data_IF_726555112221
#
_entry.id   IF_726555112221
#
_cell.length_a   1.000
_cell.length_b   1.000
_cell.length_c   1.000
_cell.angle_alpha   90.00
_cell.angle_beta   90.00
_cell.angle_gamma   90.00
#
_symmetry.space_group_name_H-M   'P 1'
#
loop_
_entity.id
_entity.type
_entity.pdbx_description
1 polymer ?
#
# COMPACT_ATOMS: atom_id res chain seq x y z
N UNK A 1 26.26 -9.24 5.08
CA UNK A 1 25.57 -9.00 4.00
C UNK A 1 24.26 -9.56 4.21
N UNK A 2 22.91 -8.31 5.03
CA UNK A 2 21.75 -8.89 5.05
C UNK A 2 21.06 -8.81 3.92
N UNK A 3 21.23 -10.48 3.33
CA UNK A 3 19.95 -10.48 2.16
C UNK A 3 18.95 -9.77 2.22
N UNK A 4 18.60 -8.59 2.12
CA UNK A 4 16.91 -7.82 2.03
C UNK A 4 16.40 -8.94 0.50
N UNK A 5 16.13 -10.26 0.75
CA UNK A 5 15.07 -10.43 -0.07
C UNK A 5 13.78 -10.32 0.34
N UNK A 6 13.33 -8.70 -0.30
CA UNK A 6 12.07 -8.66 -0.45
C UNK A 6 10.66 -9.81 -0.54
N UNK A 7 10.17 -9.87 0.42
CA UNK A 7 9.10 -11.15 -0.03
C UNK A 7 8.29 -10.18 -1.05
N UNK A 8 7.68 -10.82 -1.82
CA UNK A 8 6.57 -10.08 -3.37
C UNK A 8 5.39 -9.10 -2.42
N UNK A 9 5.15 -9.46 -1.13
CA UNK A 9 4.23 -8.50 -0.30
C UNK A 9 4.99 -7.85 0.16
N UNK A 10 6.26 -7.34 0.87
CA UNK A 10 7.22 -6.33 0.91
C UNK A 10 7.58 -5.58 -0.22
N UNK A 11 8.21 -5.79 -1.51
CA UNK A 11 8.58 -5.43 -2.53
C UNK A 11 7.48 -4.60 -3.39
N UNK A 12 6.22 -4.78 -3.51
CA UNK A 12 4.85 -4.37 -3.40
C UNK A 12 4.48 -3.05 -2.57
N UNK A 13 4.93 -3.30 -1.49
CA UNK A 13 4.22 -2.40 -0.61
C UNK A 13 5.45 -1.13 -0.24
N UNK A 14 6.74 -1.61 -0.41
CA UNK A 14 7.83 -0.08 -0.77
C UNK A 14 7.44 0.14 -2.30
N UNK A 15 6.79 -0.39 -2.90
CA UNK A 15 7.06 0.52 -4.49
C UNK A 15 5.62 1.33 -4.40
N UNK A 16 4.48 0.49 -3.87
CA UNK A 16 3.35 1.09 -3.55
C UNK A 16 3.53 2.36 -3.07
N UNK A 17 4.41 2.55 -1.19
CA UNK A 17 4.46 4.24 -1.04
C UNK A 17 5.65 4.65 -1.66
N UNK A 18 6.45 4.32 -2.47
CA UNK A 18 7.08 5.16 -3.22
C UNK A 18 6.31 5.89 -4.26
N UNK A 19 5.33 4.86 -5.17
CA UNK A 19 3.78 5.53 -5.65
C UNK A 19 3.45 6.96 -5.56
N UNK A 20 3.39 6.92 -3.91
CA UNK A 20 2.51 7.10 -2.92
C UNK A 20 2.99 8.63 -2.41
N UNK A 21 4.65 8.55 -2.41
CA UNK A 21 5.16 9.39 -2.76
C UNK A 21 5.41 10.89 -3.76
N UNK A 22 5.24 10.20 -4.41
CA UNK A 22 5.18 10.46 -5.96
C UNK A 22 4.15 11.02 -6.65
N UNK A 23 3.55 11.27 -5.95
CA UNK A 23 1.75 11.82 -6.58
C UNK A 23 1.13 11.04 -7.30
N UNK A 24 1.85 9.85 -7.18
CA UNK A 24 1.35 8.25 -8.30
C UNK A 24 -0.03 7.65 -8.10
N UNK A 25 -1.16 8.76 -7.27
CA UNK A 25 -2.02 7.64 -6.01
C UNK A 25 -2.82 6.36 -6.95
N UNK A 26 -2.65 6.64 -8.14
CA UNK A 26 -3.46 4.86 -8.68
C UNK A 26 -2.68 3.88 -8.89
N UNK A 27 -1.18 4.05 -9.15
CA UNK A 27 -0.77 3.07 -8.54
C UNK A 27 0.11 2.56 -7.85
N UNK A 28 -0.08 3.47 -6.61
CA UNK A 28 0.25 3.35 -4.75
C UNK A 28 -0.51 1.97 -4.62
N UNK A 29 -1.98 2.79 -5.11
CA UNK A 29 -3.48 2.38 -4.63
C UNK A 29 -3.24 0.50 -5.04
N UNK A 30 -2.93 0.58 -6.49
CA UNK A 30 -3.22 -0.99 -6.91
C UNK A 30 -1.97 -2.01 -6.26
N UNK A 31 -0.64 -1.58 -6.27
CA UNK A 31 0.62 -1.71 -5.30
C UNK A 31 0.11 -2.64 -3.82
N UNK A 32 -0.37 -1.42 -3.31
CA UNK A 32 -0.85 -1.69 -1.94
C UNK A 32 -1.84 -2.27 -1.66
N UNK A 33 -2.88 -2.88 -2.48
CA UNK A 33 -3.90 -3.74 -2.69
C UNK A 33 -3.68 -5.29 -2.49
N UNK A 34 -2.70 -5.85 -3.70
CA UNK A 34 -2.00 -5.84 -3.77
C UNK A 34 -0.97 -6.77 -2.72
N UNK A 35 0.05 -6.16 -2.11
CA UNK A 35 0.05 -6.15 -1.11
C UNK A 35 -0.39 -6.78 0.43
N UNK A 36 -1.20 -6.16 0.28
CA UNK A 36 -1.99 -6.12 1.43
C UNK A 36 -2.55 -8.14 1.68
N UNK A 37 -3.29 -8.34 0.11
CA UNK A 37 -3.42 -9.93 -0.14
C UNK A 37 -2.68 -10.34 0.11
N UNK A 38 -1.34 -10.21 0.07
CA UNK A 38 -0.35 -11.67 0.25
C UNK A 38 0.62 -10.93 1.52
N UNK A 39 -0.12 -10.27 2.37
CA UNK A 39 0.17 -10.38 3.12
C UNK A 39 -0.88 -11.30 4.48
N UNK A 40 -2.06 -10.99 3.77
CA UNK A 40 -3.13 -12.16 4.55
C UNK A 40 -2.79 -13.53 4.04
N UNK A 41 -2.45 -13.67 2.81
CA UNK A 41 -2.35 -15.21 2.19
C UNK A 41 -0.88 -15.55 3.21
N UNK A 42 -0.36 -14.64 3.34
CA UNK A 42 1.16 -15.37 4.20
C UNK A 42 0.96 -15.42 6.25
N UNK A 43 -0.02 -15.34 6.58
CA UNK A 43 -0.65 -15.10 7.99
C UNK A 43 -0.20 -13.85 8.05
N UNK A 44 0.60 -12.55 7.81
CA UNK A 44 1.18 -11.22 7.97
C UNK A 44 -0.16 -10.36 8.49
N UNK A 45 -1.20 -10.82 9.51
CA UNK A 45 -2.16 -9.84 9.40
C UNK A 45 -1.60 -8.84 9.98
N UNK A 46 -0.96 -8.55 11.05
CA UNK A 46 -0.54 -6.94 11.54
C UNK A 46 -0.01 -6.40 10.04
N UNK A 47 0.91 -6.26 9.04
CA UNK A 47 1.16 -6.09 7.74
C UNK A 47 0.42 -5.41 6.91
N UNK A 48 -1.04 -6.91 7.14
CA UNK A 48 -2.45 -6.63 6.04
C UNK A 48 -2.95 -5.58 6.91
N UNK A 49 -2.72 -5.34 8.01
CA UNK A 49 -3.82 -4.43 8.85
C UNK A 49 -3.03 -2.82 8.58
N UNK A 50 -1.64 -3.20 8.65
CA UNK A 50 -1.43 -1.73 7.91
C UNK A 50 -1.59 -0.94 6.77
N UNK A 51 -0.75 -1.70 5.91
CA UNK A 51 -1.90 -1.26 4.53
C UNK A 51 -3.25 -1.07 4.44
N UNK A 52 -3.95 -1.66 4.56
CA UNK A 52 -6.05 -1.39 4.65
C UNK A 52 -5.89 0.00 5.16
N UNK A 53 -4.90 0.52 6.65
CA UNK A 53 -5.15 1.58 7.27
C UNK A 53 -4.59 2.52 6.25
N UNK A 54 -3.72 2.34 5.59
CA UNK A 54 -2.72 3.39 4.62
C UNK A 54 -3.60 3.42 3.21
N UNK A 55 -4.64 2.38 2.84
CA UNK A 55 -5.38 2.93 1.36
C UNK A 55 -6.75 3.79 1.95
N UNK A 56 -6.47 2.82 3.60
CA UNK A 56 -8.23 4.01 3.46
C UNK A 56 -8.01 5.83 4.02
N UNK A 57 -6.50 5.69 4.28
CA UNK A 57 -6.24 7.41 4.63
C UNK A 57 -6.47 7.45 2.99
N UNK A 58 -5.82 7.02 1.82
CA UNK A 58 -5.69 7.52 0.22
C UNK A 58 -7.03 7.24 -0.40
N UNK A 59 -7.84 6.76 0.16
CA UNK A 59 -9.44 6.79 -0.24
C UNK A 59 -10.66 8.26 0.74
N UNK A 60 -10.04 8.00 1.38
CA UNK A 60 -10.79 9.29 2.27
C UNK A 60 -9.88 10.92 1.68
N UNK A 61 -8.45 10.90 1.82
CA UNK A 61 -8.22 12.07 1.59
C UNK A 61 -8.41 12.59 -0.32
N UNK A 62 -8.87 11.13 -1.12
CA UNK A 62 -9.22 11.26 -2.44
C UNK A 62 -11.09 11.99 -2.51
N UNK A 63 -11.64 11.30 -1.44
CA UNK A 63 -12.88 11.57 -1.40
C UNK A 63 -12.91 13.61 -1.10
N UNK A 64 -11.86 13.99 0.26
CA UNK A 64 -11.78 15.40 0.64
C UNK A 64 -11.53 16.04 -0.82
N UNK A 65 -10.74 15.51 -1.75
CA UNK A 65 -10.15 16.38 -2.69
C UNK A 65 -11.38 16.73 -3.79
N UNK A 66 -12.02 15.63 -3.86
CA UNK A 66 -13.09 15.61 -4.67
C UNK A 66 -14.56 16.75 -4.25
N UNK A 67 -14.50 16.64 -2.91
CA UNK A 67 -15.91 17.44 -2.19
C UNK A 67 -15.64 19.06 -2.51
N UNK A 68 -13.70 19.64 -2.63
CA UNK A 68 -13.73 21.08 -2.71
C UNK A 68 -13.89 21.76 -4.37
N UNK A 69 -14.23 21.10 -5.22
CA UNK A 69 -13.89 21.47 -6.35
C UNK A 69 -15.13 21.68 -7.20
#
# INVERSE_FOLDING_TARGET
MLALNPSHADALFDRGMAYYQLDGEQQALADLQQSAELFLNQNRTVSHAQVMNIIRQMQQSQIALREVV
#
